data_IF_416979402534
#
_entry.id   IF_416979402534
#
_cell.length_a   1.000
_cell.length_b   1.000
_cell.length_c   1.000
_cell.angle_alpha   90.00
_cell.angle_beta   90.00
_cell.angle_gamma   90.00
#
_symmetry.space_group_name_H-M   'P 1'
#
loop_
_entity.id
_entity.type
_entity.pdbx_description
1 polymer ?
#
# COMPACT_ATOMS: atom_id res chain seq x y z
N UNK A 1 -55.17 -3.82 33.98
CA UNK A 1 -53.89 -3.40 33.72
C UNK A 1 -53.81 -3.44 32.17
N UNK A 2 -53.95 -2.58 31.44
CA UNK A 2 -53.95 -1.61 30.36
C UNK A 2 -52.47 -1.37 29.82
N UNK A 3 -52.13 -1.65 28.27
CA UNK A 3 -51.37 -1.78 27.88
C UNK A 3 -50.31 -0.25 27.06
N UNK A 4 -49.48 0.01 27.73
CA UNK A 4 -48.85 1.03 26.97
C UNK A 4 -48.04 0.89 25.98
N UNK A 5 -48.62 2.64 24.94
CA UNK A 5 -48.21 2.86 23.86
C UNK A 5 -46.64 3.05 23.89
N UNK A 6 -45.79 2.95 23.00
CA UNK A 6 -44.42 3.28 22.94
C UNK A 6 -44.30 4.70 22.19
N UNK A 7 -43.97 5.50 22.89
CA UNK A 7 -43.56 7.18 22.87
C UNK A 7 -42.71 7.14 21.47
N UNK A 8 -42.39 8.16 20.67
CA UNK A 8 -41.79 8.70 19.45
C UNK A 8 -40.53 9.16 19.52
N UNK A 9 -39.79 8.26 19.31
CA UNK A 9 -38.29 9.02 19.12
C UNK A 9 -38.33 10.82 18.39
N UNK A 10 -37.87 11.18 19.82
CA UNK A 10 -36.91 12.70 19.17
C UNK A 10 -36.38 13.15 18.33
N UNK A 11 -37.01 14.07 17.71
CA UNK A 11 -35.77 14.45 16.30
C UNK A 11 -34.45 15.33 16.75
N UNK A 12 -33.51 13.97 16.14
CA UNK A 12 -32.42 15.30 16.41
C UNK A 12 -31.75 16.22 15.93
N UNK A 13 -32.27 17.36 16.81
CA UNK A 13 -31.70 18.61 16.41
C UNK A 13 -30.97 18.62 15.17
N UNK A 14 -31.59 19.23 14.23
CA UNK A 14 -30.98 19.61 13.18
C UNK A 14 -29.33 20.90 13.46
N UNK A 15 -29.35 21.05 14.79
CA UNK A 15 -28.66 22.01 15.36
C UNK A 15 -27.57 21.79 15.35
N UNK A 16 -27.05 19.95 15.39
CA UNK A 16 -25.65 19.06 16.24
C UNK A 16 -25.13 19.14 14.66
N UNK A 17 -25.69 19.35 13.40
CA UNK A 17 -24.49 19.12 12.00
C UNK A 17 -24.22 20.35 11.91
N UNK A 18 -24.23 21.55 12.57
CA UNK A 18 -23.93 23.10 12.36
C UNK A 18 -22.05 23.14 13.22
N UNK A 19 -22.16 22.05 14.09
CA UNK A 19 -20.67 22.30 14.46
C UNK A 19 -19.15 22.10 13.96
N UNK A 20 -18.87 21.85 13.14
CA UNK A 20 -17.95 21.85 12.33
C UNK A 20 -17.49 22.80 11.58
N UNK A 21 -17.75 24.01 11.55
CA UNK A 21 -17.21 25.39 10.71
C UNK A 21 -16.22 26.37 11.18
N UNK A 22 -15.36 25.57 12.10
CA UNK A 22 -14.24 25.87 12.88
C UNK A 22 -13.52 27.24 12.27
N UNK A 23 -13.50 27.19 11.04
CA UNK A 23 -12.29 27.90 10.18
C UNK A 23 -13.16 29.53 10.18
N UNK A 24 -14.28 30.10 10.08
CA UNK A 24 -14.88 31.36 9.99
C UNK A 24 -15.31 31.71 11.26
N UNK A 25 -15.30 30.68 12.51
CA UNK A 25 -15.24 31.07 13.71
C UNK A 25 -14.28 32.12 14.42
N UNK A 26 -13.03 30.75 13.89
CA UNK A 26 -11.73 31.25 14.30
C UNK A 26 -11.25 32.97 14.67
N UNK A 27 -11.72 33.48 13.27
CA UNK A 27 -10.90 34.24 12.87
C UNK A 27 -11.64 35.82 13.12
N UNK A 28 -11.08 36.31 14.52
CA UNK A 28 -11.68 37.74 14.71
C UNK A 28 -10.55 38.98 14.70
N UNK A 29 -11.20 40.02 13.56
CA UNK A 29 -10.32 40.99 14.10
C UNK A 29 -9.51 41.53 15.11
N UNK A 30 -8.32 41.97 15.00
CA UNK A 30 -7.40 42.59 16.40
C UNK A 30 -8.73 43.71 16.52
N UNK A 31 -8.35 43.83 18.46
CA UNK A 31 -9.21 44.53 18.70
C UNK A 31 -9.00 46.10 18.06
N UNK A 32 -10.26 46.92 17.82
CA UNK A 32 -10.91 48.30 17.39
C UNK A 32 -10.16 48.08 15.71
N UNK A 33 -10.14 46.97 15.05
CA UNK A 33 -9.75 46.94 13.32
C UNK A 33 -11.73 46.50 12.90
N UNK A 34 -11.76 46.68 11.76
CA UNK A 34 -12.54 47.04 11.06
C UNK A 34 -12.43 45.32 10.40
N UNK A 35 -13.49 44.11 10.04
CA UNK A 35 -13.59 42.76 9.72
C UNK A 35 -12.80 43.38 7.99
N UNK A 36 -12.01 42.38 7.37
CA UNK A 36 -11.95 42.54 6.08
C UNK A 36 -12.82 42.56 5.39
N UNK A 37 -13.36 43.50 3.89
CA UNK A 37 -14.41 43.70 3.26
C UNK A 37 -14.74 42.20 3.12
N UNK A 38 -13.83 41.95 2.43
CA UNK A 38 -14.62 39.97 1.83
C UNK A 38 -15.13 39.19 3.28
N UNK A 39 -15.11 38.79 4.50
CA UNK A 39 -15.39 38.71 5.45
C UNK A 39 -17.33 39.35 5.88
N UNK A 40 -17.35 40.58 5.51
CA UNK A 40 -18.11 41.20 5.08
C UNK A 40 -19.17 40.63 3.97
N UNK A 41 -18.66 40.37 3.21
CA UNK A 41 -19.48 39.87 1.78
C UNK A 41 -19.44 38.19 1.90
N UNK A 42 -19.17 37.85 2.29
CA UNK A 42 -19.03 36.09 2.91
C UNK A 42 -20.13 36.09 3.93
N UNK A 43 -20.44 36.88 5.09
CA UNK A 43 -21.32 36.89 5.89
C UNK A 43 -22.39 37.23 5.79
N UNK A 44 -22.21 38.30 4.60
CA UNK A 44 -23.99 39.00 4.44
C UNK A 44 -24.74 37.79 3.20
N UNK A 45 -23.52 37.37 2.31
CA UNK A 45 -23.88 35.82 1.43
C UNK A 45 -24.34 34.70 2.20
N UNK A 46 -24.09 34.70 3.61
CA UNK A 46 -24.41 33.61 4.06
C UNK A 46 -25.88 33.54 4.93
N UNK A 47 -26.18 35.28 5.48
CA UNK A 47 -27.68 35.65 5.86
C UNK A 47 -28.55 35.19 4.88
N UNK A 48 -27.89 36.02 3.66
CA UNK A 48 -29.21 35.99 2.62
C UNK A 48 -29.55 34.31 2.13
N UNK A 49 -28.56 33.37 1.86
CA UNK A 49 -28.64 32.40 1.47
C UNK A 49 -29.24 31.25 2.90
N UNK A 50 -29.29 32.25 3.81
CA UNK A 50 -29.96 31.25 5.25
C UNK A 50 -31.88 31.66 4.93
N UNK A 51 -31.88 33.28 4.93
CA UNK A 51 -32.93 33.58 4.38
C UNK A 51 -33.87 32.89 3.58
N UNK A 52 -32.86 32.80 2.07
CA UNK A 52 -33.46 32.09 0.84
C UNK A 52 -34.10 30.57 1.44
N UNK A 53 -33.50 29.47 2.07
CA UNK A 53 -33.39 28.50 2.79
C UNK A 53 -34.49 28.39 3.66
N UNK A 54 -34.83 29.19 4.77
CA UNK A 54 -36.09 29.45 5.52
C UNK A 54 -37.22 29.76 4.61
N UNK A 55 -37.22 30.17 2.89
CA UNK A 55 -38.00 30.32 2.61
C UNK A 55 -38.68 29.30 1.22
N UNK A 56 -37.82 28.84 0.71
CA UNK A 56 -38.02 27.62 0.46
C UNK A 56 -36.98 26.50 0.48
N UNK A 57 -37.10 25.71 1.31
CA UNK A 57 -36.69 24.26 2.00
C UNK A 57 -35.79 23.52 1.02
N UNK A 58 -36.31 23.55 -0.57
CA UNK A 58 -35.26 22.85 -0.85
C UNK A 58 -34.38 23.75 -1.62
N UNK A 59 -33.95 24.87 -1.51
CA UNK A 59 -32.85 25.63 -1.65
C UNK A 59 -31.50 25.07 -1.10
N UNK A 60 -30.65 24.57 -1.72
CA UNK A 60 -29.07 24.23 -1.38
C UNK A 60 -28.27 25.32 -1.23
N UNK A 61 -27.79 25.76 -0.31
CA UNK A 61 -26.79 26.31 0.17
C UNK A 61 -25.35 26.44 -0.83
N UNK A 62 -24.61 27.18 -0.48
CA UNK A 62 -23.37 27.72 -0.82
C UNK A 62 -22.48 26.45 -0.26
N UNK A 63 -22.68 26.20 1.22
CA UNK A 63 -22.26 25.17 2.17
C UNK A 63 -22.48 24.42 1.91
N UNK A 64 -23.92 23.85 1.96
CA UNK A 64 -24.57 22.62 1.68
C UNK A 64 -23.76 21.88 0.40
N UNK A 65 -24.02 22.67 -0.39
CA UNK A 65 -23.49 22.00 -2.29
C UNK A 65 -22.02 21.95 -1.67
N UNK A 66 -21.16 22.50 -1.73
CA UNK A 66 -19.79 22.50 -0.73
C UNK A 66 -19.47 20.85 -0.74
N UNK A 67 -20.36 20.51 1.01
CA UNK A 67 -20.01 19.76 1.77
C UNK A 67 -20.85 18.45 1.01
N UNK A 68 -22.14 18.38 0.05
CA UNK A 68 -22.33 17.19 -0.73
C UNK A 68 -21.35 17.17 -1.97
N UNK A 69 -20.87 17.69 -2.60
CA UNK A 69 -19.68 17.93 -3.70
C UNK A 69 -18.48 17.52 -3.00
N UNK A 70 -18.14 18.13 -1.72
CA UNK A 70 -16.51 17.24 -1.39
C UNK A 70 -16.45 16.06 -0.73
N UNK A 71 -18.01 15.30 -0.67
CA UNK A 71 -17.88 13.80 -0.34
C UNK A 71 -16.92 13.11 -0.64
N UNK A 72 -16.03 13.77 -1.99
CA UNK A 72 -14.48 13.19 -2.77
C UNK A 72 -13.60 13.34 -2.15
N UNK A 73 -12.20 12.84 -1.66
CA UNK A 73 -11.21 13.44 -1.25
C UNK A 73 -10.90 14.27 -1.70
N UNK A 74 -10.15 15.44 -1.75
CA UNK A 74 -9.36 16.55 -2.48
C UNK A 74 -8.77 16.32 -3.24
N UNK A 75 -8.65 16.58 -4.70
CA UNK A 75 -7.98 15.92 -5.28
C UNK A 75 -6.10 16.28 -5.20
N UNK A 76 -5.77 18.15 -4.98
CA UNK A 76 -4.94 18.32 -4.47
C UNK A 76 -3.86 17.40 -3.04
N UNK A 77 -4.76 16.81 -2.44
CA UNK A 77 -4.44 16.34 -1.31
C UNK A 77 -3.95 14.59 -1.32
N UNK A 78 -4.37 14.55 -2.76
CA UNK A 78 -4.38 12.47 -2.97
C UNK A 78 -3.04 12.64 -3.54
N UNK A 79 -3.11 14.08 -4.59
CA UNK A 79 -1.66 14.23 -5.47
C UNK A 79 -0.70 13.96 -4.25
N UNK A 80 -0.28 15.47 -3.57
CA UNK A 80 0.42 15.53 -2.40
C UNK A 80 0.85 13.99 -1.55
N UNK A 81 -0.27 13.16 -1.18
CA UNK A 81 -0.14 12.12 -0.51
C UNK A 81 0.57 11.17 -1.54
N UNK A 82 0.17 10.94 -2.84
CA UNK A 82 1.11 10.01 -3.85
C UNK A 82 2.32 10.55 -4.05
N UNK A 83 2.30 11.88 -3.96
CA UNK A 83 3.74 12.45 -4.11
C UNK A 83 4.81 11.58 -3.09
N UNK A 84 4.24 11.96 -1.42
CA UNK A 84 4.87 11.69 -0.56
C UNK A 84 4.90 10.28 -0.41
N UNK A 85 4.02 9.04 -1.22
CA UNK A 85 4.64 7.97 -1.21
C UNK A 85 5.75 7.71 -1.78
N UNK A 86 5.71 8.44 -2.77
CA UNK A 86 7.01 8.06 -4.17
C UNK A 86 8.28 8.32 -3.25
N UNK A 87 8.07 9.69 -2.36
CA UNK A 87 9.38 10.14 -1.78
C UNK A 87 9.67 8.91 -0.79
N UNK A 88 8.68 8.56 0.03
CA UNK A 88 8.85 7.69 1.33
C UNK A 88 9.22 6.33 0.73
N UNK A 89 9.20 5.88 -0.27
CA UNK A 89 9.46 4.50 -1.41
C UNK A 89 11.20 4.83 -1.85
N UNK A 90 11.64 5.97 -2.59
CA UNK A 90 13.00 6.41 -2.60
C UNK A 90 13.60 6.46 -1.16
N UNK A 91 13.52 7.27 -0.60
CA UNK A 91 13.80 7.16 0.67
C UNK A 91 14.55 5.63 1.48
N UNK A 92 12.93 4.89 1.75
CA UNK A 92 13.36 3.33 2.06
C UNK A 92 14.11 2.71 1.40
N UNK A 93 13.88 2.99 0.35
CA UNK A 93 14.94 1.96 -0.62
C UNK A 93 16.39 2.45 -0.86
N UNK A 94 16.52 3.76 -0.99
CA UNK A 94 18.21 4.21 -0.52
C UNK A 94 18.64 3.60 0.52
N UNK A 95 18.05 3.45 1.93
CA UNK A 95 18.56 3.01 3.04
C UNK A 95 18.42 1.58 3.36
N UNK A 96 17.49 1.21 2.31
CA UNK A 96 17.92 -0.54 2.22
C UNK A 96 19.10 -1.10 1.25
N UNK A 97 19.63 -0.16 0.26
CA UNK A 97 19.88 -0.90 -1.05
C UNK A 97 21.40 -0.30 -1.11
N UNK A 98 21.25 1.37 -0.77
CA UNK A 98 22.60 2.00 -0.95
C UNK A 98 23.05 2.50 0.47
N UNK A 99 22.81 2.69 1.30
CA UNK A 99 23.38 3.00 2.75
C UNK A 99 24.60 1.53 2.99
N UNK A 100 24.07 0.38 3.09
CA UNK A 100 25.44 -0.36 3.16
C UNK A 100 26.17 -0.84 2.26
N UNK A 101 26.43 -0.14 0.87
CA UNK A 101 27.10 0.04 0.30
C UNK A 101 27.96 1.46 -0.03
N UNK A 102 27.40 2.51 0.87
CA UNK A 102 28.11 4.15 1.16
C UNK A 102 28.82 3.70 2.58
N UNK A 103 28.70 2.42 3.28
CA UNK A 103 29.66 2.24 4.37
C UNK A 103 31.11 1.57 3.56
N UNK A 104 31.56 1.46 2.22
CA UNK A 104 32.38 1.61 1.86
C UNK A 104 33.07 2.15 0.99
N UNK A 105 34.26 2.95 1.10
CA UNK A 105 35.05 3.94 0.63
C UNK A 105 34.73 3.38 -1.57
N UNK A 106 34.20 3.85 -2.26
CA UNK A 106 33.90 4.00 -3.64
C UNK A 106 32.46 3.08 -3.92
N UNK A 107 31.73 2.09 -2.84
CA UNK A 107 31.12 1.33 -3.25
C UNK A 107 29.62 1.96 -4.15
N UNK A 108 29.61 3.21 -4.15
CA UNK A 108 28.61 3.99 -4.64
C UNK A 108 28.91 3.65 -6.49
N UNK A 109 30.41 3.54 -6.37
CA UNK A 109 31.17 3.66 -7.72
C UNK A 109 30.95 2.70 -8.50
N UNK A 110 30.10 1.50 -7.92
CA UNK A 110 30.02 -0.27 -8.05
C UNK A 110 28.41 0.22 -8.90
N UNK A 111 28.16 -0.16 -10.11
CA UNK A 111 26.99 -0.14 -10.67
C UNK A 111 26.02 -0.82 -10.29
N UNK A 112 25.93 -2.30 -9.24
CA UNK A 112 25.17 -2.86 -9.23
C UNK A 112 24.31 -2.64 -7.87
N UNK A 113 24.70 -1.66 -6.89
CA UNK A 113 23.60 -0.78 -5.78
C UNK A 113 22.54 -0.24 -6.73
N UNK A 114 23.11 0.95 -7.82
CA UNK A 114 22.40 1.34 -8.61
C UNK A 114 21.35 0.84 -9.32
N UNK A 115 21.99 -0.15 -9.98
CA UNK A 115 20.75 -1.27 -11.00
C UNK A 115 19.84 -1.89 -9.80
N UNK A 116 20.00 -2.24 -8.51
CA UNK A 116 19.38 -2.83 -7.77
C UNK A 116 18.31 -2.10 -7.26
N UNK A 117 19.10 -0.44 -6.86
CA UNK A 117 17.84 0.27 -6.59
C UNK A 117 16.78 0.88 -7.16
N UNK A 118 16.88 0.52 -9.40
CA UNK A 118 16.30 0.94 -9.89
C UNK A 118 15.40 -0.28 -10.08
N UNK A 119 15.51 -1.34 -9.73
CA UNK A 119 15.03 -2.74 -9.98
C UNK A 119 13.99 -2.74 -9.26
N UNK A 120 14.21 -2.52 -7.87
CA UNK A 120 13.65 -2.42 -6.29
C UNK A 120 12.55 -1.30 -6.97
N UNK A 121 12.87 -0.34 -6.84
CA UNK A 121 11.98 1.10 -6.97
C UNK A 121 10.84 0.45 -8.47
N UNK A 122 11.23 0.18 -9.76
CA UNK A 122 10.56 -0.84 -10.61
C UNK A 122 9.21 -1.37 -10.12
N UNK A 123 9.60 -2.39 -9.55
CA UNK A 123 8.98 -3.44 -9.00
C UNK A 123 7.74 -2.77 -7.53
N UNK A 124 8.25 -2.26 -7.22
CA UNK A 124 7.57 -1.30 -6.06
C UNK A 124 6.66 -0.50 -6.23
N UNK A 125 7.26 0.52 -6.75
CA UNK A 125 6.67 1.89 -7.88
C UNK A 125 5.81 1.25 -8.56
N UNK A 126 6.33 1.02 -9.71
CA UNK A 126 5.28 0.72 -10.81
C UNK A 126 3.90 0.75 -10.93
N UNK A 127 3.85 -0.99 -9.91
CA UNK A 127 2.81 -1.57 -10.03
C UNK A 127 1.57 -0.13 -8.75
N UNK A 128 2.13 0.05 -7.77
CA UNK A 128 1.66 0.82 -6.88
C UNK A 128 1.18 2.24 -7.28
N UNK A 129 2.26 3.09 -8.00
CA UNK A 129 1.87 4.04 -8.54
C UNK A 129 0.40 3.80 -9.13
N UNK A 130 0.39 2.87 -10.41
CA UNK A 130 -0.18 3.39 -11.39
C UNK A 130 -2.11 2.63 -10.55
N UNK A 131 -1.64 1.63 -9.55
CA UNK A 131 -2.56 1.25 -9.07
C UNK A 131 -3.29 2.43 -8.23
N UNK A 132 -2.75 3.53 -7.58
CA UNK A 132 -3.52 4.13 -6.58
C UNK A 132 -3.75 5.45 -7.69
N UNK A 133 -2.98 6.07 -8.88
CA UNK A 133 -3.81 6.79 -9.71
C UNK A 133 -4.98 6.02 -10.13
N UNK A 134 -5.18 5.08 -10.67
CA UNK A 134 -6.11 4.77 -10.58
C UNK A 134 -7.62 4.21 -10.26
N UNK A 135 -7.35 3.62 -8.83
CA UNK A 135 -8.28 3.13 -8.05
C UNK A 135 -7.77 3.69 -6.57
N UNK A 136 -7.27 4.74 -6.17
CA UNK A 136 -7.17 5.86 -5.12
C UNK A 136 -6.49 4.72 -3.58
N UNK A 137 -6.81 5.73 -2.54
CA UNK A 137 -6.58 5.12 -1.46
C UNK A 137 -6.73 3.33 -1.14
N UNK A 138 -5.98 2.63 -0.48
CA UNK A 138 -5.98 1.77 0.52
C UNK A 138 -6.97 1.33 1.35
N UNK A 139 -7.63 0.53 1.63
CA UNK A 139 -8.51 0.73 2.90
C UNK A 139 -8.20 0.56 4.13
N UNK A 140 -8.60 1.35 4.87
CA UNK A 140 -7.88 1.79 6.32
C UNK A 140 -7.23 0.13 7.25
N UNK A 141 -6.62 0.95 8.11
CA UNK A 141 -5.86 -0.25 8.45
C UNK A 141 -6.69 -1.22 9.75
N UNK A 142 -7.63 -0.19 10.22
CA UNK A 142 -8.31 -1.29 11.25
C UNK A 142 -9.36 -2.10 10.56
N UNK A 143 -9.62 -2.11 9.17
CA UNK A 143 -10.02 -3.66 8.90
C UNK A 143 -9.26 -5.18 8.31
N UNK A 144 -7.90 -4.41 8.78
CA UNK A 144 -6.70 -5.70 8.02
C UNK A 144 -6.64 -6.36 9.47
N UNK A 145 -7.14 -7.44 8.83
CA UNK A 145 -6.91 -9.14 9.78
C UNK A 145 -5.77 -9.60 9.92
N UNK A 146 -4.87 -9.21 9.04
CA UNK A 146 -3.71 -9.51 8.87
C UNK A 146 -2.61 -9.72 10.10
N UNK A 147 -2.92 -9.07 11.64
CA UNK A 147 -2.41 -8.76 12.61
C UNK A 147 -3.30 -9.16 13.56
N UNK A 148 -4.25 -9.88 13.64
CA UNK A 148 -5.08 -10.31 15.16
C UNK A 148 -4.54 -11.54 15.52
N UNK A 149 -3.97 -12.01 15.30
CA UNK A 149 -3.21 -12.99 16.53
C UNK A 149 -1.96 -12.55 17.00
N UNK A 150 -1.28 -12.84 18.45
CA UNK A 150 0.05 -12.74 18.51
C UNK A 150 0.87 -13.58 17.61
N UNK A 151 0.63 -14.67 17.08
CA UNK A 151 1.42 -15.47 16.36
C UNK A 151 1.33 -14.53 15.01
N UNK A 152 0.72 -14.05 14.73
CA UNK A 152 0.86 -13.57 13.29
C UNK A 152 1.58 -11.99 13.20
N UNK A 153 1.44 -11.34 14.44
CA UNK A 153 2.74 -10.05 15.07
C UNK A 153 3.85 -10.35 15.15
N UNK A 154 4.14 -11.42 15.79
CA UNK A 154 5.52 -12.15 15.58
C UNK A 154 5.86 -12.44 14.18
N UNK A 155 5.34 -13.09 13.47
CA UNK A 155 5.46 -13.40 12.07
C UNK A 155 5.90 -12.25 11.25
N UNK A 156 4.40 -10.74 10.75
CA UNK A 156 5.11 -9.86 10.35
C UNK A 156 6.33 -9.04 10.98
N UNK A 157 6.62 -9.03 12.39
CA UNK A 157 7.53 -8.17 12.87
C UNK A 157 9.17 -9.08 12.51
N UNK A 158 9.18 -10.36 12.76
CA UNK A 158 10.03 -11.33 12.23
C UNK A 158 10.78 -10.73 10.75
N UNK A 159 9.54 -10.94 9.78
CA UNK A 159 9.54 -10.77 8.08
C UNK A 159 9.89 -9.37 7.77
N UNK A 160 9.20 -8.12 8.86
CA UNK A 160 9.78 -6.64 8.73
C UNK A 160 11.20 -6.50 9.57
N UNK A 161 11.94 -7.21 9.73
CA UNK A 161 13.22 -7.31 10.34
C UNK A 161 14.03 -8.48 9.53
N UNK A 162 14.01 -9.44 9.64
CA UNK A 162 14.63 -9.88 8.48
C UNK A 162 15.20 -9.45 7.31
N UNK A 163 14.05 -9.64 6.69
CA UNK A 163 14.44 -9.40 5.34
C UNK A 163 15.13 -8.13 5.02
N UNK A 164 14.63 -6.85 5.84
CA UNK A 164 15.74 -5.54 5.70
C UNK A 164 17.50 -6.11 6.00
N UNK A 165 17.37 -6.84 6.87
CA UNK A 165 18.49 -7.29 8.05
C UNK A 165 19.59 -7.83 6.89
N UNK A 166 18.52 -8.89 6.06
CA UNK A 166 19.37 -9.86 5.42
C UNK A 166 20.03 -9.09 3.94
N UNK A 167 18.87 -8.03 3.75
CA UNK A 167 19.28 -7.37 2.19
C UNK A 167 20.25 -6.34 2.57
N UNK A 168 20.40 -5.46 3.95
CA UNK A 168 21.85 -4.29 4.01
C UNK A 168 23.31 -5.64 4.27
N UNK A 169 23.01 -6.69 4.67
CA UNK A 169 24.15 -7.86 5.29
C UNK A 169 24.40 -8.06 3.82
N UNK A 170 23.76 -8.81 2.54
CA UNK A 170 24.32 -8.96 1.44
C UNK A 170 24.53 -7.75 0.79
N UNK A 171 24.64 -6.46 0.58
CA UNK A 171 24.61 -5.55 0.30
C UNK A 171 26.42 -5.37 0.64
N UNK A 172 26.40 -4.82 2.21
CA UNK A 172 27.62 -4.70 2.63
C UNK A 172 28.40 -5.60 2.56
N UNK A 173 28.17 -7.12 2.79
CA UNK A 173 29.37 -8.36 2.08
C UNK A 173 29.82 -7.97 0.70
N UNK A 174 28.46 -7.86 -0.56
CA UNK A 174 28.79 -7.86 -2.10
C UNK A 174 30.17 -6.60 -2.28
N UNK A 175 29.62 -5.28 -1.80
CA UNK A 175 30.91 -4.35 -1.80
C UNK A 175 31.67 -4.34 -1.00
N UNK A 176 32.11 -4.86 -0.20
CA UNK A 176 33.09 -5.08 0.67
C UNK A 176 34.26 -6.17 -0.06
N UNK A 177 33.73 -7.42 -0.79
CA UNK A 177 34.40 -8.59 -1.36
C UNK A 177 34.56 -7.63 -2.76
N UNK A 178 33.92 -7.16 -2.93
CA UNK A 178 34.36 -6.41 -4.91
C UNK A 178 35.52 -5.48 -4.58
N UNK A 179 35.42 -4.72 -3.61
CA UNK A 179 36.07 -3.23 -3.16
C UNK A 179 37.90 -4.09 -2.81
N UNK A 180 37.52 -4.89 -2.34
CA UNK A 180 39.01 -5.04 -1.42
C UNK A 180 39.01 -6.50 -1.27
N UNK A 181 38.80 -7.92 -2.72
CA UNK A 181 39.17 -8.40 -2.64
C UNK A 181 38.74 -9.07 -4.38
N UNK A 182 39.71 -10.21 -4.68
CA UNK A 182 39.55 -10.47 -6.01
C UNK A 182 38.72 -11.78 -5.80
N UNK A 183 37.67 -11.95 -4.84
CA UNK A 183 36.77 -13.32 -4.57
C UNK A 183 35.96 -13.63 -5.98
N UNK A 184 35.57 -11.53 -5.76
CA UNK A 184 34.36 -12.10 -7.02
C UNK A 184 35.19 -11.95 -8.32
N UNK A 185 34.71 -12.37 -9.12
CA UNK A 185 35.11 -12.22 -10.74
C UNK A 185 34.53 -11.53 -10.85
N UNK A 186 35.39 -10.60 -11.59
CA UNK A 186 34.72 -9.65 -12.71
C UNK A 186 34.22 -10.00 -14.51
N UNK A 187 34.01 -10.85 -14.61
CA UNK A 187 33.21 -11.62 -15.74
C UNK A 187 31.69 -12.13 -15.13
N UNK A 188 31.31 -12.56 -16.61
CA UNK A 188 29.81 -12.63 -16.00
C UNK A 188 29.21 -13.75 -15.45
N UNK A 189 28.67 -14.26 -14.40
CA UNK A 189 28.62 -15.84 -13.89
C UNK A 189 27.06 -15.93 -14.16
N UNK A 190 26.52 -16.89 -13.79
CA UNK A 190 25.50 -17.33 -13.48
C UNK A 190 24.68 -16.89 -12.77
N UNK A 191 25.38 -16.49 -11.60
CA UNK A 191 24.66 -16.09 -10.54
C UNK A 191 24.18 -14.46 -10.79
N UNK A 192 24.74 -13.75 -12.06
CA UNK A 192 24.71 -12.68 -12.09
C UNK A 192 22.93 -12.45 -13.57
N UNK A 193 23.18 -14.25 -14.15
CA UNK A 193 21.91 -14.26 -15.34
C UNK A 193 20.75 -14.29 -14.36
N UNK A 194 20.76 -15.33 -13.52
CA UNK A 194 19.72 -15.86 -12.28
C UNK A 194 19.23 -14.84 -11.55
N UNK A 195 20.23 -13.60 -11.02
CA UNK A 195 19.64 -12.70 -10.39
C UNK A 195 18.90 -11.50 -11.33
N UNK A 196 19.89 -11.37 -12.51
CA UNK A 196 18.86 -9.88 -13.55
C UNK A 196 17.50 -10.78 -14.26
N UNK A 197 17.73 -11.63 -14.43
CA UNK A 197 16.57 -12.17 -15.15
C UNK A 197 15.68 -12.63 -14.31
N UNK A 198 15.90 -13.05 -13.31
CA UNK A 198 14.90 -13.30 -11.85
C UNK A 198 14.02 -12.00 -11.42
N UNK A 199 15.16 -10.84 -11.50
CA UNK A 199 14.59 -9.87 -10.62
C UNK A 199 13.24 -9.08 -12.17
N UNK A 200 14.10 -9.34 -13.63
CA UNK A 200 12.95 -9.19 -14.18
C UNK A 200 11.71 -9.63 -14.22
N UNK A 201 11.69 -11.24 -14.06
CA UNK A 201 10.93 -12.04 -14.36
C UNK A 201 9.53 -11.69 -13.19
N UNK A 202 10.47 -11.92 -11.97
CA UNK A 202 9.59 -10.91 -10.86
C UNK A 202 8.74 -9.73 -11.23
N UNK A 203 9.25 -8.93 -11.58
CA UNK A 203 8.65 -7.07 -12.00
C UNK A 203 7.54 -7.62 -12.95
N UNK A 204 7.73 -8.47 -13.84
CA UNK A 204 6.74 -8.47 -14.60
C UNK A 204 5.46 -9.37 -14.23
N UNK A 205 6.42 -10.18 -13.34
CA UNK A 205 4.90 -11.28 -12.37
C UNK A 205 3.90 -9.88 -11.51
N UNK A 206 4.87 -9.18 -10.60
CA UNK A 206 3.76 -8.47 -9.94
C UNK A 206 3.07 -7.41 -10.67
N UNK A 207 3.54 -6.51 -12.25
CA UNK A 207 3.10 -5.67 -12.64
C UNK A 207 1.59 -6.93 -12.98
N UNK A 208 2.12 -7.78 -14.02
CA UNK A 208 0.72 -8.65 -14.39
C UNK A 208 -0.31 -8.64 -13.10
N UNK A 209 0.06 -9.21 -12.25
CA UNK A 209 -0.80 -9.89 -10.84
C UNK A 209 -1.56 -8.61 -10.51
N UNK A 210 -0.76 -7.77 -9.94
CA UNK A 210 -1.37 -5.75 -10.12
C UNK A 210 -2.23 -5.50 -10.81
N UNK A 211 -1.91 -5.47 -12.18
CA UNK A 211 -3.05 -4.97 -12.86
C UNK A 211 -4.17 -5.97 -13.17
N UNK A 212 -4.19 -7.05 -12.50
CA UNK A 212 -5.34 -7.99 -12.95
C UNK A 212 -6.12 -7.94 -11.71
N UNK A 213 -5.50 -7.69 -10.68
CA UNK A 213 -6.33 -7.48 -9.68
C UNK A 213 -7.33 -5.96 -9.51
N UNK A 214 -6.22 -5.06 -9.82
CA UNK A 214 -7.06 -3.79 -9.64
C UNK A 214 -7.54 -2.95 -8.46
N UNK A 215 -8.34 -3.02 -8.59
CA UNK A 215 -8.82 -2.75 -7.08
C UNK A 215 -9.09 -3.66 -5.74
N UNK A 216 -8.90 -5.07 -6.34
CA UNK A 216 -9.14 -5.69 -5.42
C UNK A 216 -7.49 -5.83 -4.83
N UNK A 217 -6.59 -5.25 -5.53
CA UNK A 217 -5.06 -5.34 -4.66
C UNK A 217 -5.39 -4.23 -3.82
N UNK A 218 -5.53 -5.02 -2.20
CA UNK A 218 -6.28 -4.04 -0.94
C UNK A 218 -5.67 -5.40 -0.35
N UNK A 219 -5.53 -4.72 1.12
CA UNK A 219 -4.94 -5.47 2.52
C UNK A 219 -6.35 -6.92 2.45
N UNK A 220 -5.39 -7.68 3.62
CA UNK A 220 -6.28 -8.87 3.64
C UNK A 220 -7.67 -8.43 3.90
N UNK A 221 -8.54 -8.42 3.53
CA UNK A 221 -10.04 -7.56 2.88
C UNK A 221 -10.87 -8.65 2.25
N UNK A 222 -12.14 -8.53 2.27
CA UNK A 222 -12.88 -9.57 1.23
C UNK A 222 -13.49 -8.63 0.34
N UNK A 223 -12.82 -9.06 -0.87
CA UNK A 223 -13.00 -8.18 -2.43
C UNK A 223 -14.06 -8.71 -2.95
N UNK A 224 -14.62 -7.51 -3.28
CA UNK A 224 -16.00 -8.12 -4.01
C UNK A 224 -16.44 -8.81 -4.66
N UNK A 225 -14.82 -9.27 -5.92
CA UNK A 225 -15.27 -10.63 -6.63
C UNK A 225 -14.16 -11.47 -6.33
N UNK A 226 -14.21 -12.71 -6.90
CA UNK A 226 -13.01 -13.25 -6.98
C UNK A 226 -12.54 -13.15 -8.32
N UNK A 227 -10.99 -12.17 -8.64
CA UNK A 227 -10.11 -12.38 -9.30
C UNK A 227 -9.65 -13.98 -9.66
N UNK A 228 -9.78 -14.57 -11.02
CA UNK A 228 -9.39 -16.09 -11.12
C UNK A 228 -8.78 -15.61 -12.79
N UNK A 229 -8.34 -14.82 -13.38
CA UNK A 229 -8.39 -14.52 -14.88
C UNK A 229 -6.34 -14.14 -14.88
N UNK A 230 -6.09 -13.93 -16.13
CA UNK A 230 -4.61 -13.54 -15.61
C UNK A 230 -3.58 -14.38 -15.18
N UNK A 231 -2.52 -13.97 -14.47
CA UNK A 231 -1.62 -15.01 -13.69
C UNK A 231 -2.16 -15.80 -12.46
N UNK A 232 -3.35 -15.37 -12.21
CA UNK A 232 -4.42 -15.80 -11.08
C UNK A 232 -5.05 -16.98 -11.63
N UNK A 233 -4.97 -17.52 -12.96
CA UNK A 233 -5.77 -18.55 -13.28
C UNK A 233 -4.41 -19.91 -13.04
N UNK A 234 -3.15 -19.68 -12.78
CA UNK A 234 -2.50 -21.10 -12.54
C UNK A 234 -2.06 -20.83 -11.26
N UNK A 235 -1.65 -19.95 -10.21
CA UNK A 235 -1.70 -19.65 -9.05
C UNK A 235 -2.21 -19.01 -8.09
N UNK A 236 -2.73 -18.88 -7.25
CA UNK A 236 -3.53 -18.66 -6.27
C UNK A 236 -3.03 -16.96 -5.77
N UNK A 237 -1.68 -16.88 -5.51
CA UNK A 237 -0.85 -15.48 -5.00
C UNK A 237 0.42 -15.12 -5.53
N UNK A 238 0.32 -15.04 -7.13
CA UNK A 238 0.97 -14.60 -7.95
C UNK A 238 2.11 -13.76 -7.44
N UNK A 239 1.45 -12.57 -6.48
CA UNK A 239 1.89 -11.00 -6.23
C UNK A 239 3.26 -11.81 -4.96
N UNK A 240 2.72 -12.92 -4.46
CA UNK A 240 3.53 -13.25 -3.32
C UNK A 240 4.55 -14.00 -4.13
N UNK A 241 4.73 -14.94 -5.11
CA UNK A 241 5.47 -15.29 -5.84
C UNK A 241 6.71 -14.77 -6.38
N UNK A 242 6.16 -13.76 -6.73
CA UNK A 242 6.90 -12.29 -7.20
C UNK A 242 7.96 -11.59 -6.32
N UNK A 243 7.88 -11.53 -4.90
CA UNK A 243 8.36 -10.90 -4.14
C UNK A 243 9.60 -12.81 -3.39
N UNK A 244 8.72 -13.45 -3.35
CA UNK A 244 9.58 -14.26 -2.99
C UNK A 244 10.75 -14.52 -4.15
N UNK A 245 10.31 -14.45 -5.81
CA UNK A 245 11.83 -14.47 -6.45
C UNK A 245 12.54 -13.29 -6.92
N UNK A 246 11.91 -12.13 -6.38
CA UNK A 246 13.13 -10.71 -6.03
C UNK A 246 13.85 -11.17 -5.36
N UNK A 247 13.58 -11.01 -3.87
CA UNK A 247 14.44 -11.43 -2.75
C UNK A 247 15.67 -12.69 -3.54
N UNK A 248 14.95 -13.85 -3.75
CA UNK A 248 15.72 -14.65 -3.98
C UNK A 248 17.15 -14.63 -5.57
N UNK A 249 16.30 -13.80 -6.30
CA UNK A 249 17.25 -13.34 -7.52
C UNK A 249 18.29 -12.30 -7.06
N UNK A 250 17.80 -11.61 -6.11
CA UNK A 250 18.56 -10.33 -5.52
C UNK A 250 19.82 -10.95 -4.46
N UNK A 251 19.48 -11.88 -3.67
CA UNK A 251 20.66 -12.49 -3.13
C UNK A 251 21.31 -13.83 -4.17
N UNK A 252 21.08 -13.57 -5.82
CA UNK A 252 22.01 -14.14 -6.26
C UNK A 252 22.53 -13.14 -7.11
N UNK A 253 21.71 -12.30 -7.55
CA UNK A 253 22.47 -11.06 -7.90
C UNK A 253 23.71 -10.73 -6.99
N UNK A 254 23.80 -10.25 -5.99
CA UNK A 254 24.87 -10.37 -4.56
C UNK A 254 25.98 -11.38 -4.46
N UNK A 255 25.98 -12.69 -5.37
CA UNK A 255 26.47 -13.47 -5.44
C UNK A 255 26.56 -13.89 -4.00
N UNK A 256 25.54 -14.18 -3.62
CA UNK A 256 25.61 -14.51 -1.76
C UNK A 256 23.93 -15.45 -1.65
N UNK A 257 24.45 -17.00 -2.34
CA UNK A 257 23.30 -17.56 -2.64
C UNK A 257 22.35 -18.34 -0.85
N UNK A 258 23.56 -18.32 -0.10
CA UNK A 258 22.87 -18.49 1.54
C UNK A 258 22.16 -17.04 1.93
N UNK A 259 21.95 -16.08 1.66
CA UNK A 259 21.07 -15.12 1.76
C UNK A 259 20.08 -15.38 0.79
N UNK A 260 19.89 -15.72 -0.16
CA UNK A 260 18.88 -15.93 -1.51
C UNK A 260 18.04 -17.14 -0.63
N UNK A 261 18.46 -18.57 -0.31
CA UNK A 261 18.09 -19.31 0.62
C UNK A 261 17.04 -18.83 1.82
N UNK A 262 17.92 -17.91 2.80
CA UNK A 262 17.36 -17.86 3.73
C UNK A 262 15.89 -16.59 3.53
N UNK A 263 16.78 -15.73 2.89
CA UNK A 263 14.73 -14.66 2.04
C UNK A 263 13.87 -15.36 1.81
N UNK A 264 14.22 -16.90 1.28
CA UNK A 264 13.04 -17.21 0.34
C UNK A 264 12.19 -17.98 1.80
N UNK A 265 13.28 -19.10 2.55
CA UNK A 265 12.79 -19.17 3.89
C UNK A 265 11.74 -18.49 4.85
N UNK A 266 13.01 -17.38 5.07
CA UNK A 266 11.49 -15.78 5.58
C UNK A 266 10.41 -16.21 4.81
N UNK A 267 10.19 -16.03 3.63
CA UNK A 267 8.98 -15.49 2.90
C UNK A 267 8.30 -16.53 3.17
N UNK A 268 8.66 -17.99 2.69
CA UNK A 268 7.65 -19.47 2.89
C UNK A 268 6.90 -19.27 4.11
N UNK A 269 7.69 -19.15 5.43
CA UNK A 269 7.52 -19.25 6.44
C UNK A 269 5.98 -18.06 6.54
N UNK A 270 6.40 -16.92 6.56
CA UNK A 270 5.39 -15.79 6.29
C UNK A 270 4.29 -15.94 5.57
N UNK A 271 4.48 -16.36 4.06
CA UNK A 271 3.45 -16.20 3.21
C UNK A 271 2.52 -17.38 3.86
N UNK A 272 3.26 -18.65 4.37
CA UNK A 272 1.95 -20.08 4.90
C UNK A 272 1.80 -19.48 5.40
N UNK A 273 1.87 -18.71 6.61
CA UNK A 273 0.48 -18.32 7.28
C UNK A 273 -0.83 -17.22 7.00
N UNK A 274 -0.40 -16.44 6.35
CA UNK A 274 -0.90 -14.92 5.01
C UNK A 274 -1.72 -15.60 4.38
N UNK A 275 -1.51 -16.81 3.91
CA UNK A 275 -1.97 -17.38 2.76
C UNK A 275 -3.44 -18.48 3.44
N UNK A 276 -2.88 -18.52 4.56
CA UNK A 276 -3.80 -19.47 5.10
C UNK A 276 -5.34 -18.31 6.16
N UNK A 277 -4.58 -17.49 6.35
CA UNK A 277 -5.87 -16.25 6.66
C UNK A 277 -6.39 -15.87 5.51
N UNK A 278 -6.45 -16.03 4.40
CA UNK A 278 -6.46 -15.45 2.91
C UNK A 278 -7.82 -16.87 2.48
N UNK A 279 -7.44 -17.65 2.81
CA UNK A 279 -8.70 -18.83 2.34
C UNK A 279 -9.56 -19.21 3.01
N UNK A 280 -9.11 -18.63 4.11
CA UNK A 280 -10.33 -18.73 5.76
C UNK A 280 -11.37 -17.50 5.34
N UNK A 281 -10.37 -16.10 4.59
CA UNK A 281 -11.42 -14.92 4.73
C UNK A 281 -12.30 -15.35 3.11
N UNK A 282 -11.74 -15.58 1.84
CA UNK A 282 -12.23 -16.21 0.82
C UNK A 282 -13.10 -16.91 1.19
N UNK A 283 -12.77 -17.91 1.29
CA UNK A 283 -13.74 -19.22 1.91
C UNK A 283 -15.26 -18.58 2.56
N UNK A 284 -15.03 -18.13 3.58
CA UNK A 284 -16.31 -17.16 4.12
C UNK A 284 -17.02 -16.66 3.04
N UNK A 285 -16.37 -15.73 2.29
CA UNK A 285 -17.34 -15.14 0.95
C UNK A 285 -17.75 -15.59 0.03
N UNK A 286 -16.62 -16.77 -0.64
CA UNK A 286 -17.24 -17.22 -2.01
C UNK A 286 -17.82 -18.63 -1.84
N UNK A 287 -17.54 -19.29 -0.85
CA UNK A 287 -18.02 -20.86 -0.56
C UNK A 287 -17.29 -21.55 -1.92
N UNK A 288 -18.44 -22.25 -2.69
CA UNK A 288 -18.12 -23.14 -3.44
C UNK A 288 -17.51 -22.70 -4.67
N UNK A 289 -17.95 -21.43 -5.04
CA UNK A 289 -16.68 -20.50 -6.46
C UNK A 289 -15.18 -21.07 -5.82
N UNK A 290 -14.98 -20.23 -4.42
CA UNK A 290 -13.47 -20.43 -4.20
C UNK A 290 -12.93 -22.21 -3.93
N UNK A 291 -13.74 -22.59 -3.89
CA UNK A 291 -13.34 -23.94 -3.67
C UNK A 291 -12.71 -24.57 -5.29
N UNK A 292 -13.69 -24.63 -5.79
CA UNK A 292 -13.65 -24.97 -7.16
C UNK A 292 -12.39 -24.16 -8.05
N UNK A 293 -12.25 -22.60 -7.52
CA UNK A 293 -10.59 -21.96 -7.98
C UNK A 293 -9.49 -22.69 -7.34
N UNK A 294 -10.11 -23.05 -6.13
CA UNK A 294 -8.61 -23.73 -5.27
C UNK A 294 -8.00 -24.70 -6.05
N UNK A 295 -8.83 -25.68 -6.71
CA UNK A 295 -9.10 -27.67 -7.13
C UNK A 295 -8.07 -26.82 -8.37
N UNK A 296 -8.54 -25.95 -8.87
CA UNK A 296 -7.56 -25.90 -10.56
C UNK A 296 -6.31 -25.22 -10.42
N UNK A 297 -6.50 -24.66 -8.89
CA UNK A 297 -4.82 -23.87 -9.12
C UNK A 297 -4.28 -24.31 -7.87
N UNK A 298 -2.80 -23.81 -8.25
CA UNK A 298 -1.84 -24.04 -7.28
C UNK A 298 -1.45 -22.83 -6.34
N UNK A 299 -1.07 -22.76 -5.24
CA UNK A 299 -0.63 -21.80 -4.27
C UNK A 299 0.37 -20.73 -4.61
N UNK A 300 1.66 -21.17 -4.95
CA UNK A 300 2.77 -20.18 -5.18
C UNK A 300 3.10 -20.75 -6.63
N UNK A 301 3.86 -21.57 -6.62
CA UNK A 301 4.52 -22.15 -7.78
C UNK A 301 3.70 -22.71 -9.22
N UNK A 302 3.19 -22.45 -10.19
CA UNK A 302 2.81 -23.97 -10.85
C UNK A 302 3.58 -24.80 -11.34
N UNK A 303 3.46 -25.88 -10.82
CA UNK A 303 4.12 -27.54 -11.04
C UNK A 303 4.82 -27.81 -9.76
N UNK A 304 4.82 -26.80 -8.70
CA UNK A 304 5.35 -27.04 -7.46
C UNK A 304 4.52 -26.73 -6.24
N UNK A 305 3.71 -27.98 -5.87
CA UNK A 305 2.33 -28.43 -4.90
C UNK A 305 1.57 -27.51 -4.50
#
# INVERSE_FOLDING_TARGET
>A
MLPTTPQPLSPVSAASAAADDGFARAWKPPPGEKPLWWVEKFEARRKEEAARKASDPSFVTTLERVTTESAGPNPAVQFLKGVAQVIQLVVVLALLLLLPAVVHDGGLGLHRPLVTFAAYFAFFGLGSVLRMLRYGSLTPRSKDRQVASWKDRLAFLGFVTLVPLLHMYAMYRYTGLVLYTNVISMGTTLYDLVGAVGMGLATLLNLAASFELGAAYDRVSAPEHLVTSGPYRFMQHPIYTSYMLLFFSYGMWLHSPLVALLMLLVCVLYYKRRTALEHTVLGEKFGVYYSDYVRRTKKFVPFLV
#
